data_IF_726780553914
#
_entry.id   IF_726780553914
#
_cell.length_a   1.000
_cell.length_b   1.000
_cell.length_c   1.000
_cell.angle_alpha   90.00
_cell.angle_beta   90.00
_cell.angle_gamma   90.00
#
_symmetry.space_group_name_H-M   'P 1'
#
loop_
_entity.id
_entity.type
_entity.pdbx_description
1 polymer ?
#
# COMPACT_ATOMS: atom_id res chain seq x y z
N UNK A 1 5.80 22.19 -7.45
CA UNK A 1 6.57 21.24 -6.73
C UNK A 1 5.97 19.79 -6.26
N UNK A 2 6.52 18.58 -6.68
CA UNK A 2 5.73 17.95 -6.74
C UNK A 2 5.63 17.14 -5.17
N UNK A 3 4.61 16.55 -5.37
CA UNK A 3 3.64 16.72 -3.70
C UNK A 3 3.39 14.98 -3.75
N UNK A 4 3.96 14.18 -2.99
CA UNK A 4 3.35 13.04 -2.32
C UNK A 4 1.77 12.69 -2.22
N UNK A 5 1.15 11.72 -3.47
CA UNK A 5 -0.24 11.74 -2.91
C UNK A 5 -0.55 10.57 -2.61
N UNK A 6 -1.81 9.76 -1.91
CA UNK A 6 -2.32 8.82 -1.82
C UNK A 6 -3.49 8.85 -2.22
N UNK A 7 -3.75 6.95 -3.20
CA UNK A 7 -5.24 6.97 -4.05
C UNK A 7 -5.48 5.47 -3.12
N UNK A 8 -6.49 5.07 -3.77
CA UNK A 8 -6.70 3.50 -3.63
C UNK A 8 -6.42 2.50 -4.62
N UNK A 9 -6.20 1.81 -4.65
CA UNK A 9 -5.25 0.86 -5.32
C UNK A 9 -6.56 0.34 -6.51
N UNK A 10 -6.39 0.43 -7.76
CA UNK A 10 -6.79 -0.04 -8.61
C UNK A 10 -6.11 -1.57 -9.72
N UNK A 11 -7.36 -2.00 -10.24
CA UNK A 11 -6.51 -3.05 -11.45
C UNK A 11 -5.38 -2.87 -12.39
N UNK A 12 -5.27 -1.73 -12.97
CA UNK A 12 -4.39 -1.67 -13.43
C UNK A 12 -2.49 -1.18 -12.49
N UNK A 13 -3.06 -1.50 -11.07
CA UNK A 13 -1.64 -1.22 -10.36
C UNK A 13 -1.26 -2.46 -10.17
N UNK A 14 -1.98 -3.90 -10.95
CA UNK A 14 -1.35 -4.84 -10.25
C UNK A 14 -0.13 -5.55 -10.93
N UNK A 15 0.04 -5.21 -12.40
CA UNK A 15 1.14 -5.95 -12.76
C UNK A 15 2.36 -4.78 -12.31
N UNK A 16 2.08 -3.40 -11.96
CA UNK A 16 3.09 -2.80 -11.37
C UNK A 16 3.87 -3.72 -10.18
N UNK A 17 2.62 -4.26 -9.45
CA UNK A 17 2.97 -4.98 -7.90
C UNK A 17 3.50 -5.92 -7.89
N UNK A 18 2.74 -6.81 -9.20
CA UNK A 18 3.77 -7.78 -9.51
C UNK A 18 5.34 -7.94 -10.05
N UNK A 19 5.63 -6.80 -10.54
CA UNK A 19 6.85 -6.07 -10.90
C UNK A 19 7.88 -6.01 -9.92
N UNK A 20 7.51 -5.27 -8.78
CA UNK A 20 7.94 -5.08 -7.70
C UNK A 20 8.46 -6.35 -6.48
N UNK A 21 7.30 -7.09 -6.31
CA UNK A 21 7.98 -8.16 -5.79
C UNK A 21 8.70 -9.27 -6.37
N UNK A 22 8.18 -9.36 -7.72
CA UNK A 22 9.61 -9.97 -8.64
C UNK A 22 10.86 -9.36 -8.45
N UNK A 23 11.09 -8.56 -8.15
CA UNK A 23 12.18 -7.49 -8.04
C UNK A 23 12.96 -8.00 -6.30
N UNK A 24 12.33 -7.65 -5.62
CA UNK A 24 12.66 -8.04 -4.36
C UNK A 24 13.23 -9.31 -4.03
N UNK A 25 14.36 -9.82 -3.50
CA UNK A 25 14.83 -11.06 -3.15
C UNK A 25 13.95 -11.83 -2.22
N UNK A 26 13.47 -13.06 -2.39
CA UNK A 26 12.77 -13.61 -1.18
C UNK A 26 10.96 -13.40 -0.77
N UNK A 27 11.28 -12.84 -1.97
CA UNK A 27 9.61 -12.52 -2.38
C UNK A 27 8.89 -13.18 -3.15
N UNK A 28 7.77 -13.51 -3.17
CA UNK A 28 6.80 -14.22 -3.55
C UNK A 28 5.42 -13.57 -4.01
N UNK A 29 4.66 -13.49 -5.30
CA UNK A 29 3.40 -12.60 -5.42
C UNK A 29 2.50 -13.30 -5.04
N UNK A 30 1.69 -12.78 -4.01
CA UNK A 30 0.62 -13.43 -3.45
C UNK A 30 -0.82 -13.64 -4.56
N UNK A 31 -1.52 -14.44 -4.72
CA UNK A 31 -2.52 -14.66 -5.63
C UNK A 31 -3.68 -13.72 -5.00
N UNK A 32 -4.16 -12.98 -6.19
CA UNK A 32 -5.35 -11.77 -5.83
C UNK A 32 -6.29 -12.22 -5.20
N UNK A 33 -6.36 -13.15 -5.04
CA UNK A 33 -7.40 -13.69 -4.34
C UNK A 33 -7.20 -13.43 -2.88
N UNK A 34 -6.13 -14.03 -2.36
CA UNK A 34 -5.64 -13.62 -1.19
C UNK A 34 -5.45 -12.23 -0.59
N UNK A 35 -5.89 -11.44 -1.69
CA UNK A 35 -5.73 -9.74 -0.99
C UNK A 35 -6.88 -9.37 -0.85
N UNK A 36 -7.09 -7.99 -0.28
CA UNK A 36 -8.29 -7.13 0.39
C UNK A 36 -9.13 -6.87 -1.34
N UNK A 37 -10.07 -7.16 -1.46
CA UNK A 37 -10.83 -6.89 -2.41
C UNK A 37 -10.04 -7.00 -3.94
N UNK A 38 -9.46 -8.61 -3.94
CA UNK A 38 -9.08 -9.38 -5.03
C UNK A 38 -7.72 -8.29 -5.58
N UNK A 39 -6.99 -7.61 -4.83
CA UNK A 39 -6.07 -6.73 -5.17
C UNK A 39 -6.05 -5.19 -4.88
N UNK A 40 -7.03 -5.18 -4.89
CA UNK A 40 -7.79 -3.22 -5.04
C UNK A 40 -7.60 -2.80 -3.91
N UNK A 41 -7.84 -3.79 -2.53
CA UNK A 41 -7.97 -3.47 -0.78
C UNK A 41 -7.57 -2.68 -0.49
N UNK A 42 -6.57 -1.63 -0.82
CA UNK A 42 -4.98 -0.59 -0.46
C UNK A 42 -5.00 0.44 -0.98
N UNK A 43 -4.08 0.90 -0.91
CA UNK A 43 -3.46 2.32 -0.65
C UNK A 43 -2.17 2.03 -1.96
N UNK A 44 -2.07 3.63 -2.55
CA UNK A 44 -1.11 4.15 -3.36
C UNK A 44 -0.20 5.25 -2.89
N UNK A 45 0.92 5.00 -2.91
CA UNK A 45 1.36 6.46 -2.71
C UNK A 45 2.42 7.06 -4.03
N UNK A 46 2.11 7.58 -4.69
CA UNK A 46 2.50 8.15 -6.00
C UNK A 46 3.17 9.73 -5.91
N UNK A 47 4.06 10.14 -7.00
CA UNK A 47 5.00 10.78 -7.22
C UNK A 47 4.65 11.34 -8.60
N UNK A 48 3.90 12.69 -9.12
CA UNK A 48 3.96 12.99 -10.23
C UNK A 48 3.23 11.92 -11.16
N UNK A 49 2.32 10.76 -10.78
CA UNK A 49 1.75 9.51 -11.48
C UNK A 49 2.61 8.89 -11.24
N UNK A 50 3.43 8.86 -10.71
CA UNK A 50 4.43 7.94 -10.61
C UNK A 50 4.58 7.12 -9.33
N UNK A 51 3.95 5.64 -8.99
CA UNK A 51 3.60 4.76 -8.07
C UNK A 51 5.03 4.89 -7.33
N UNK A 52 4.99 4.84 -6.10
CA UNK A 52 6.04 4.45 -4.93
C UNK A 52 6.16 3.77 -4.10
N UNK A 53 4.82 3.31 -3.40
CA UNK A 53 4.64 2.22 -1.95
C UNK A 53 3.24 2.15 -2.53
N UNK A 54 3.04 0.73 -1.95
CA UNK A 54 1.72 0.27 -1.78
C UNK A 54 1.59 -0.40 -0.85
N UNK A 55 0.38 -0.73 -0.33
CA UNK A 55 -0.03 -1.78 0.78
C UNK A 55 -1.46 -2.00 0.94
N UNK A 56 -1.72 -3.22 1.46
CA UNK A 56 -3.21 -3.79 1.48
C UNK A 56 -3.77 -3.24 2.68
N UNK A 57 -4.53 -3.22 3.25
CA UNK A 57 -5.58 -2.95 4.11
C UNK A 57 -7.16 -4.39 4.10
N UNK A 58 -6.53 -4.90 5.61
CA UNK A 58 -7.27 -6.29 5.98
C UNK A 58 -8.23 -5.89 6.93
N UNK A 59 -9.61 -5.85 6.64
CA UNK A 59 -10.70 -5.06 7.58
C UNK A 59 -10.66 -5.99 8.27
N UNK A 60 -10.81 -6.42 9.45
CA UNK A 60 -11.17 -7.70 10.31
C UNK A 60 -12.81 -7.15 10.83
N UNK A 61 -13.86 -8.21 11.20
CA UNK A 61 -14.63 -7.86 11.84
C UNK A 61 -14.74 -7.82 13.03
N UNK A 62 -13.71 -7.33 13.78
CA UNK A 62 -13.98 -6.46 15.03
C UNK A 62 -13.17 -4.97 14.93
N UNK A 63 -12.82 -4.38 15.84
CA UNK A 63 -11.79 -3.37 16.12
C UNK A 63 -11.15 -2.34 15.32
N UNK A 64 -10.28 -3.95 14.60
CA UNK A 64 -8.55 -3.75 13.85
C UNK A 64 -8.39 -4.16 12.44
N UNK A 65 -7.66 -3.05 11.99
CA UNK A 65 -7.25 -3.52 10.51
C UNK A 65 -6.02 -3.66 10.38
N UNK A 66 -5.45 -4.48 9.47
CA UNK A 66 -4.28 -4.81 9.34
C UNK A 66 -3.43 -4.23 7.93
N UNK A 67 -2.52 -3.67 8.00
CA UNK A 67 -1.92 -3.07 7.03
C UNK A 67 -0.82 -3.72 6.63
N UNK A 68 -0.71 -4.72 5.63
CA UNK A 68 0.53 -6.16 5.51
C UNK A 68 0.60 -5.68 3.77
N UNK A 69 1.51 -6.31 3.28
CA UNK A 69 2.13 -6.74 2.26
C UNK A 69 2.54 -4.87 1.54
N UNK A 70 3.41 -4.10 1.95
CA UNK A 70 3.73 -3.45 1.73
C UNK A 70 5.10 -3.59 0.71
N UNK A 71 5.34 -2.97 -0.28
CA UNK A 71 5.91 -3.34 -1.14
C UNK A 71 6.00 -1.59 -1.78
N UNK A 72 7.29 -1.68 -2.33
CA UNK A 72 7.52 0.12 -2.71
C UNK A 72 8.19 -0.46 -3.82
N UNK A 73 8.41 0.59 -5.42
CA UNK A 73 9.80 0.29 -6.49
C UNK A 73 11.19 0.29 -6.10
N UNK A 74 11.95 -0.63 -6.26
CA UNK A 74 12.89 -0.90 -5.74
C UNK A 74 13.68 0.13 -6.50
N UNK A 75 13.63 0.50 -7.72
CA UNK A 75 14.33 1.50 -8.07
C UNK A 75 14.18 3.35 -7.71
N UNK A 76 13.04 3.16 -6.68
CA UNK A 76 12.88 4.76 -6.86
C UNK A 76 13.95 4.79 -5.45
N UNK A 77 14.77 5.90 -5.29
CA UNK A 77 15.90 6.35 -4.67
C UNK A 77 15.72 7.59 -4.29
N UNK A 78 15.22 8.53 -4.41
CA UNK A 78 14.87 10.00 -4.47
C UNK A 78 14.85 9.81 -2.16
N UNK A 79 15.31 10.94 -1.98
CA UNK A 79 15.37 11.26 -0.25
C UNK A 79 13.72 11.15 0.58
N UNK A 80 12.49 11.24 -0.39
CA UNK A 80 11.41 11.19 0.34
C UNK A 80 11.04 9.75 0.11
N UNK A 81 12.11 8.92 -0.27
CA UNK A 81 11.10 7.71 0.34
C UNK A 81 10.48 7.07 1.47
N UNK A 82 11.73 7.80 2.43
CA UNK A 82 10.50 7.42 3.59
C UNK A 82 9.39 8.43 4.21
N UNK A 83 9.33 9.55 3.56
CA UNK A 83 7.63 10.51 3.64
C UNK A 83 6.94 9.47 2.83
N UNK A 84 6.93 8.66 1.52
CA UNK A 84 6.05 8.20 0.58
C UNK A 84 5.41 7.00 1.93
N UNK A 85 6.49 6.49 2.87
CA UNK A 85 6.02 5.28 3.20
C UNK A 85 5.08 5.84 4.96
N UNK A 86 6.14 7.28 5.31
CA UNK A 86 5.08 7.59 6.22
C UNK A 86 3.72 8.40 5.71
N UNK A 87 3.47 8.37 4.52
CA UNK A 87 2.22 9.29 4.05
C UNK A 87 1.18 7.98 4.23
N UNK A 88 1.76 6.92 3.43
CA UNK A 88 0.68 5.46 3.07
C UNK A 88 0.47 4.88 4.94
N UNK A 89 1.15 5.18 5.52
CA UNK A 89 0.52 4.63 7.05
C UNK A 89 -0.26 5.46 7.83
N UNK A 90 0.02 7.12 7.73
CA UNK A 90 -0.86 7.94 8.05
C UNK A 90 -1.96 7.73 6.98
N UNK A 91 -1.74 7.46 5.72
CA UNK A 91 -3.29 7.68 4.91
C UNK A 91 -4.00 6.01 5.71
N UNK A 92 -3.07 5.41 5.86
CA UNK A 92 -4.33 3.66 6.13
C UNK A 92 -4.62 4.37 7.48
N UNK A 93 -4.15 4.90 8.61
CA UNK A 93 -5.03 5.16 9.82
C UNK A 93 -5.98 5.59 9.56
N UNK A 94 -5.81 7.12 8.77
CA UNK A 94 -7.19 7.98 8.68
C UNK A 94 -8.10 6.97 8.15
N UNK A 95 -7.73 6.25 7.36
CA UNK A 95 -8.77 5.18 6.71
C UNK A 95 -9.62 4.24 7.98
N UNK A 96 -9.04 3.77 8.50
CA UNK A 96 -9.02 2.94 9.78
C UNK A 96 -10.15 4.06 10.24
N UNK A 97 -9.75 5.31 11.01
CA UNK A 97 -10.56 6.02 11.64
C UNK A 97 -11.67 6.15 11.11
N UNK A 98 -12.18 6.68 9.68
CA UNK A 98 -13.15 6.65 8.57
C UNK A 98 -14.02 6.01 9.02
N UNK A 99 -13.64 4.17 8.68
CA UNK A 99 -14.93 2.71 8.90
C UNK A 99 -14.94 2.98 10.14
N UNK A 100 -14.66 3.45 11.14
CA UNK A 100 -15.10 3.49 12.82
C UNK A 100 -14.06 1.89 13.75
N UNK A 101 -13.35 2.25 12.53
CA UNK A 101 -12.00 1.14 13.45
C UNK A 101 -11.27 1.81 14.58
N UNK A 102 -10.78 1.21 15.84
CA UNK A 102 -9.82 1.73 16.61
C UNK A 102 -8.36 1.42 16.39
N UNK A 103 -7.95 0.15 15.97
CA UNK A 103 -7.05 -0.33 16.11
C UNK A 103 -5.90 -0.28 14.42
N UNK A 104 -5.13 -0.10 14.48
CA UNK A 104 -4.35 -0.25 12.90
C UNK A 104 -2.79 -1.36 13.30
N UNK A 105 -2.84 -2.32 12.78
CA UNK A 105 -1.46 -3.44 12.96
C UNK A 105 -1.20 -3.17 11.60
N UNK A 106 0.45 -3.10 11.51
CA UNK A 106 1.44 -3.44 10.47
C UNK A 106 2.84 -3.92 10.82
N UNK A 107 3.45 -4.90 9.96
CA UNK A 107 4.40 -5.27 9.87
C UNK A 107 5.57 -4.83 9.19
#
# INVERSE_FOLDING_TARGET
MSELKSRLLKDSDWETLCQWWESWPKWVNPPKSFLPDNGKGGLMIEKEGRPIVAGFLYITNSDAVLLEWIVSDPEYRDKDRKDALELLIASAEATCKGLGKKHMFTR
#
